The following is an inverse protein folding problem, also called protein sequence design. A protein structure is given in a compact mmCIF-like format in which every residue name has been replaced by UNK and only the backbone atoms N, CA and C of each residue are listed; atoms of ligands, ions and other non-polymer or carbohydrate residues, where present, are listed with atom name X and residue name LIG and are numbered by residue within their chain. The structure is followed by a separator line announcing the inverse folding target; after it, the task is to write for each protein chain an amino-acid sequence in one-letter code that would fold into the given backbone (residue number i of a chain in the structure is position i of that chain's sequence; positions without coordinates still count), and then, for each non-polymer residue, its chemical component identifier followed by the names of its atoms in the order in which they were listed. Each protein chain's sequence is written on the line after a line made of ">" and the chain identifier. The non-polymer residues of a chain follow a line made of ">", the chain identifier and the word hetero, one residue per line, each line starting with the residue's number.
data_IF_405868905149
#
_entry.id   IF_405868905149
#
_cell.length_a   1.000
_cell.length_b   1.000
_cell.length_c   1.000
_cell.angle_alpha   90.00
_cell.angle_beta   90.00
_cell.angle_gamma   90.00
#
_symmetry.space_group_name_H-M   'P 1'
#
loop_
_entity.id
_entity.type
_entity.pdbx_description
1 polymer ?
#
# COMPACT_ATOMS: atom_id res chain seq x y z
N UNK A 1 45.87 -4.07 -60.45
CA UNK A 1 44.66 -4.49 -59.99
C UNK A 1 43.44 -3.34 -59.97
N UNK A 2 41.78 -4.03 -60.51
CA UNK A 2 40.83 -3.46 -60.36
C UNK A 2 40.17 -3.37 -59.22
N UNK A 3 39.28 -2.52 -58.49
CA UNK A 3 38.30 -1.63 -59.54
C UNK A 3 37.38 -0.99 -58.34
N UNK A 4 36.91 0.22 -58.92
CA UNK A 4 35.88 0.19 -58.05
C UNK A 4 34.47 0.52 -57.83
N UNK A 5 33.50 0.37 -56.79
CA UNK A 5 32.61 0.43 -56.27
C UNK A 5 31.76 -1.15 -56.28
N UNK A 6 31.08 -1.33 -55.01
CA UNK A 6 29.38 -0.92 -55.27
C UNK A 6 28.61 -1.11 -53.80
N UNK A 7 28.06 -0.28 -53.56
CA UNK A 7 26.58 -0.31 -52.93
C UNK A 7 26.15 -1.51 -52.57
N UNK A 8 25.93 -1.84 -51.36
CA UNK A 8 24.90 -3.26 -50.90
C UNK A 8 23.78 -2.47 -50.00
N UNK A 9 22.97 -1.21 -50.13
CA UNK A 9 21.50 -1.41 -49.97
C UNK A 9 21.08 -2.22 -48.75
N UNK A 10 20.96 -0.76 -47.93
CA UNK A 10 19.92 -1.45 -47.15
C UNK A 10 18.84 -1.77 -47.12
N UNK A 11 17.99 -2.13 -45.92
CA UNK A 11 17.46 -3.35 -45.31
C UNK A 11 16.05 -3.98 -46.08
N UNK A 12 15.20 -4.53 -45.87
CA UNK A 12 14.14 -5.30 -45.55
C UNK A 12 13.53 -4.86 -44.63
N UNK A 13 13.01 -3.73 -44.16
CA UNK A 13 12.30 -3.87 -43.00
C UNK A 13 11.06 -4.16 -43.22
N UNK A 14 10.50 -5.26 -43.01
CA UNK A 14 9.54 -6.68 -43.51
C UNK A 14 8.89 -7.74 -43.03
N UNK A 15 9.20 -7.71 -41.60
CA UNK A 15 7.70 -8.69 -41.45
C UNK A 15 7.18 -8.36 -39.76
N UNK A 16 6.94 -7.01 -39.96
CA UNK A 16 5.37 -6.75 -38.89
C UNK A 16 4.35 -6.94 -38.72
N UNK A 17 3.91 -8.33 -39.09
CA UNK A 17 2.63 -8.87 -38.80
C UNK A 17 2.56 -9.99 -37.58
N UNK A 18 2.17 -9.65 -36.40
CA UNK A 18 1.41 -9.92 -35.60
C UNK A 18 -0.22 -9.36 -35.45
N UNK A 19 -0.86 -10.23 -35.61
CA UNK A 19 -2.39 -9.37 -35.67
C UNK A 19 -2.75 -9.50 -34.54
N UNK A 20 -3.33 -8.47 -33.84
CA UNK A 20 -4.62 -8.13 -33.02
C UNK A 20 -4.90 -9.23 -32.53
N UNK A 21 -5.05 -9.63 -30.83
CA UNK A 21 -5.37 -9.90 -30.08
C UNK A 21 -6.44 -9.51 -29.42
N UNK A 22 -8.32 -9.88 -29.38
CA UNK A 22 -9.09 -9.05 -29.29
C UNK A 22 -9.44 -9.03 -27.80
N UNK A 23 -9.96 -8.09 -27.47
CA UNK A 23 -10.67 -7.69 -26.01
C UNK A 23 -11.40 -9.18 -25.76
N UNK A 24 -11.98 -9.20 -24.43
CA UNK A 24 -12.59 -10.12 -23.68
C UNK A 24 -14.41 -10.37 -24.43
N UNK A 25 -14.99 -11.22 -24.51
CA UNK A 25 -16.25 -11.74 -24.80
C UNK A 25 -17.09 -11.37 -23.39
N UNK A 26 -18.05 -9.89 -23.54
CA UNK A 26 -18.78 -9.51 -22.78
C UNK A 26 -20.33 -10.50 -23.91
N UNK A 27 -20.96 -11.51 -22.56
CA UNK A 27 -22.49 -12.40 -22.74
C UNK A 27 -22.59 -11.84 -21.33
N UNK A 28 -24.17 -11.32 -21.38
CA UNK A 28 -24.39 -10.94 -20.32
C UNK A 28 -25.67 -12.43 -20.39
N UNK A 29 -26.57 -12.74 -19.54
CA UNK A 29 -27.94 -12.84 -19.11
C UNK A 29 -28.39 -14.04 -17.71
N UNK A 30 -29.18 -13.65 -17.14
CA UNK A 30 -29.87 -14.21 -16.38
C UNK A 30 -29.73 -14.40 -14.70
N UNK A 31 -30.02 -13.81 -13.70
CA UNK A 31 -31.75 -13.56 -13.52
C UNK A 31 -32.00 -15.16 -12.60
N UNK A 32 -31.61 -15.12 -11.41
CA UNK A 32 -32.19 -15.53 -10.15
C UNK A 32 -32.97 -14.92 -8.86
N UNK A 33 -33.82 -14.31 -9.03
CA UNK A 33 -34.79 -14.01 -7.99
C UNK A 33 -35.19 -14.85 -7.10
N UNK A 34 -35.15 -14.35 -6.07
CA UNK A 34 -35.60 -15.05 -4.91
C UNK A 34 -36.12 -14.22 -3.38
N UNK A 35 -37.20 -13.77 -2.90
CA UNK A 35 -37.46 -12.95 -2.37
C UNK A 35 -38.17 -14.06 -0.82
N UNK A 36 -38.14 -13.57 0.69
CA UNK A 36 -38.74 -13.97 1.19
C UNK A 36 -38.69 -13.23 2.48
N UNK A 37 -38.53 -11.37 3.02
CA UNK A 37 -39.51 -12.00 4.22
C UNK A 37 -39.29 -12.64 5.41
N UNK A 38 -39.14 -11.72 6.77
CA UNK A 38 -40.55 -11.89 7.42
C UNK A 38 -39.66 -10.79 8.58
N UNK A 39 -40.89 -10.11 9.13
CA UNK A 39 -40.64 -9.82 10.42
C UNK A 39 -41.12 -9.92 11.51
N UNK A 40 -40.90 -9.96 12.28
CA UNK A 40 -42.03 -9.98 13.69
C UNK A 40 -40.89 -9.00 14.94
N UNK A 41 -41.86 -8.29 15.71
CA UNK A 41 -41.20 -8.13 17.19
C UNK A 41 -42.03 -8.12 18.19
N UNK A 42 -41.08 -7.96 19.16
CA UNK A 42 -42.13 -8.11 20.46
C UNK A 42 -40.63 -7.93 22.32
N UNK A 43 -40.72 -6.83 22.54
CA UNK A 43 -41.00 -6.84 24.38
C UNK A 43 -39.63 -6.89 24.93
N UNK A 44 -39.76 -5.82 25.50
CA UNK A 44 -38.93 -5.02 26.71
C UNK A 44 -39.33 -6.02 27.98
N UNK A 45 -38.27 -6.25 28.61
CA UNK A 45 -38.66 -5.82 29.71
C UNK A 45 -37.37 -5.06 30.95
N UNK A 46 -37.51 -4.25 31.49
CA UNK A 46 -36.49 -3.29 32.59
C UNK A 46 -35.44 -4.32 33.13
N UNK A 47 -34.27 -3.72 33.72
CA UNK A 47 -34.40 -3.79 35.23
C UNK A 47 -33.06 -3.11 35.34
N UNK A 48 -32.81 -1.91 35.77
CA UNK A 48 -31.73 -1.35 36.56
C UNK A 48 -31.08 -2.37 38.03
N UNK A 49 -29.84 -2.62 38.06
CA UNK A 49 -29.69 -1.32 39.78
C UNK A 49 -28.65 -0.40 40.00
N UNK A 50 -28.79 0.49 40.87
CA UNK A 50 -27.90 1.17 41.04
C UNK A 50 -26.89 0.43 42.09
N UNK A 51 -25.74 0.99 41.99
CA UNK A 51 -24.97 0.37 43.50
C UNK A 51 -23.75 1.86 43.82
N UNK A 52 -24.18 2.75 44.62
CA UNK A 52 -23.18 3.56 45.30
C UNK A 52 -21.70 3.75 45.76
N UNK A 53 -20.99 4.31 45.66
CA UNK A 53 -19.62 4.61 46.32
C UNK A 53 -19.51 6.00 46.17
N UNK A 54 -19.54 6.93 47.17
CA UNK A 54 -19.17 7.88 47.06
C UNK A 54 -17.92 8.72 47.57
N UNK A 55 -17.46 9.66 47.06
CA UNK A 55 -16.70 10.70 48.12
C UNK A 55 -15.30 10.03 48.55
N UNK A 56 -13.92 10.94 48.03
CA UNK A 56 -13.63 11.98 49.01
C UNK A 56 -12.09 12.62 48.85
N UNK A 57 -12.09 13.74 47.97
CA UNK A 57 -11.05 14.94 48.30
C UNK A 57 -9.51 14.43 48.70
N UNK A 58 -8.80 15.02 48.41
CA UNK A 58 -7.73 15.85 48.51
C UNK A 58 -6.65 16.66 47.52
N UNK A 59 -6.25 17.80 47.45
CA UNK A 59 -6.26 18.52 46.53
C UNK A 59 -4.28 18.61 46.89
N UNK A 60 -3.39 18.52 46.59
CA UNK A 60 -1.98 18.80 47.04
C UNK A 60 -1.11 18.90 46.07
N UNK A 61 -0.59 20.21 45.75
CA UNK A 61 1.22 20.34 45.72
C UNK A 61 1.97 18.82 44.83
N UNK A 62 3.06 19.06 44.17
CA UNK A 62 4.46 19.80 44.19
C UNK A 62 5.18 19.75 42.40
N UNK A 63 5.56 21.32 42.26
CA UNK A 63 6.30 21.46 41.31
C UNK A 63 7.66 20.51 41.49
N UNK A 64 7.95 19.70 39.85
CA UNK A 64 9.02 19.39 40.17
C UNK A 64 9.64 19.82 38.62
N UNK A 65 10.22 20.29 37.70
CA UNK A 65 11.32 20.71 36.98
C UNK A 65 11.69 19.44 36.61
N UNK A 66 12.34 19.14 35.54
CA UNK A 66 13.47 18.93 35.01
C UNK A 66 13.75 17.14 34.57
N UNK A 67 13.71 16.33 33.43
CA UNK A 67 14.81 16.13 33.08
C UNK A 67 13.89 15.79 31.35
N UNK A 68 14.79 16.35 30.07
CA UNK A 68 14.71 16.51 28.62
C UNK A 68 14.39 15.12 28.49
N UNK A 69 14.12 14.68 26.93
CA UNK A 69 14.57 13.70 26.36
C UNK A 69 13.26 12.64 26.58
N UNK A 70 11.65 12.58 26.25
CA UNK A 70 10.88 12.08 25.50
C UNK A 70 10.35 13.06 24.20
N UNK A 71 11.48 12.63 22.92
CA UNK A 71 10.38 12.99 21.72
C UNK A 71 9.53 12.29 21.62
N UNK A 72 8.28 12.99 21.58
CA UNK A 72 7.13 12.47 20.71
C UNK A 72 6.69 11.39 20.91
N UNK A 73 6.09 10.29 21.60
CA UNK A 73 5.23 9.07 21.80
C UNK A 73 3.72 9.23 21.26
N UNK A 74 3.93 10.51 20.76
CA UNK A 74 2.53 10.79 20.06
C UNK A 74 2.06 10.53 18.56
N UNK A 75 2.32 9.65 17.93
CA UNK A 75 1.97 9.03 16.46
C UNK A 75 1.25 7.38 16.88
N UNK A 76 0.94 6.93 17.40
CA UNK A 76 0.14 5.95 18.01
C UNK A 76 -0.77 6.21 16.48
N UNK A 77 -0.71 5.80 14.88
CA UNK A 77 -2.08 5.20 14.65
C UNK A 77 -0.81 3.80 13.16
N UNK A 78 0.29 4.50 12.87
CA UNK A 78 1.07 3.82 11.57
C UNK A 78 1.94 3.22 11.22
N UNK A 79 2.79 3.26 12.46
CA UNK A 79 4.18 2.78 12.94
C UNK A 79 4.79 1.98 11.80
N UNK A 80 4.06 1.12 11.28
CA UNK A 80 4.36 -0.08 11.18
C UNK A 80 4.68 0.30 8.98
N UNK A 81 3.65 1.13 8.57
CA UNK A 81 3.65 1.67 7.34
C UNK A 81 5.09 1.66 6.90
N UNK A 82 5.76 2.96 7.30
CA UNK A 82 6.73 2.93 6.96
C UNK A 82 8.29 2.73 7.52
N UNK A 83 8.20 1.56 7.70
CA UNK A 83 9.06 0.01 7.81
C UNK A 83 9.52 -0.65 6.52
N UNK A 84 10.59 -0.65 6.04
CA UNK A 84 10.69 -1.56 4.97
C UNK A 84 10.49 -2.78 5.03
N UNK A 85 9.50 -3.53 3.91
CA UNK A 85 8.89 -4.83 4.41
C UNK A 85 9.77 -6.25 3.73
N UNK A 86 11.22 -5.79 3.56
CA UNK A 86 12.02 -6.70 3.04
C UNK A 86 13.00 -7.07 4.29
N UNK A 87 13.76 -6.15 4.68
CA UNK A 87 14.44 -6.28 5.83
C UNK A 87 13.94 -5.67 6.91
N UNK A 88 12.93 -5.27 7.37
CA UNK A 88 12.30 -5.09 8.62
C UNK A 88 13.39 -4.44 9.64
N UNK A 89 14.77 -3.95 9.15
CA UNK A 89 15.49 -3.23 9.75
C UNK A 89 15.68 -2.02 9.64
N UNK A 90 15.61 -0.69 8.32
CA UNK A 90 15.25 0.63 8.19
C UNK A 90 14.33 0.85 7.42
N UNK A 91 13.75 2.31 7.94
CA UNK A 91 12.67 2.82 7.33
C UNK A 91 12.69 2.57 5.54
N UNK A 92 11.35 2.55 5.36
CA UNK A 92 11.01 2.30 3.77
C UNK A 92 11.66 4.13 3.42
N UNK A 93 12.06 4.15 2.04
CA UNK A 93 13.20 5.38 1.47
C UNK A 93 12.87 5.46 0.34
N UNK A 94 11.86 5.18 -0.39
CA UNK A 94 12.30 4.39 -2.01
C UNK A 94 10.95 4.24 -2.48
N UNK A 95 10.35 5.16 -3.45
CA UNK A 95 8.95 5.03 -4.28
C UNK A 95 9.08 4.29 -5.76
N UNK A 96 8.97 3.00 -5.43
CA UNK A 96 8.62 2.09 -7.07
C UNK A 96 7.92 2.66 -7.83
N UNK A 97 8.77 3.06 -9.14
CA UNK A 97 7.56 3.33 -10.35
C UNK A 97 7.81 2.31 -11.09
N UNK A 98 6.72 1.81 -12.12
CA UNK A 98 5.46 2.67 -12.30
C UNK A 98 4.45 2.88 -10.88
N UNK A 99 4.42 1.40 -9.93
CA UNK A 99 3.50 1.28 -8.91
C UNK A 99 3.00 2.17 -8.09
N UNK A 100 3.66 3.07 -7.56
CA UNK A 100 3.85 4.10 -6.52
C UNK A 100 3.97 3.78 -5.52
N UNK A 101 4.27 2.67 -4.78
CA UNK A 101 4.35 2.02 -3.84
C UNK A 101 5.77 2.33 -2.96
N UNK A 102 5.59 2.92 -1.69
CA UNK A 102 6.50 3.07 -0.96
C UNK A 102 6.81 1.98 0.27
N UNK A 103 8.02 1.09 0.21
CA UNK A 103 7.67 -0.40 1.16
C UNK A 103 9.29 -0.37 1.25
N UNK A 104 10.37 -0.23 0.15
CA UNK A 104 11.33 -0.01 0.57
C UNK A 104 12.27 0.37 0.93
N UNK A 105 13.69 0.26 1.73
CA UNK A 105 14.66 0.97 2.14
C UNK A 105 15.85 1.52 1.28
N UNK A 106 16.42 2.19 1.67
CA UNK A 106 17.43 2.59 -0.21
C UNK A 106 18.21 0.84 -0.30
N UNK A 107 18.98 0.09 0.16
CA UNK A 107 19.81 -0.87 -0.07
C UNK A 107 18.74 -2.08 -0.84
N UNK A 108 17.76 -2.22 -0.16
CA UNK A 108 16.36 -3.40 -0.51
C UNK A 108 15.84 -2.89 -2.01
N UNK A 109 15.64 -1.38 -2.31
CA UNK A 109 15.16 -0.74 -3.16
C UNK A 109 16.13 -0.98 -4.61
N UNK A 110 17.30 -1.30 -4.34
CA UNK A 110 18.28 -1.41 -5.38
C UNK A 110 18.47 -2.82 -5.55
N UNK A 111 18.45 -4.12 -4.56
CA UNK A 111 18.41 -5.42 -4.37
C UNK A 111 16.85 -6.13 -5.27
N UNK A 112 15.87 -5.37 -5.10
CA UNK A 112 15.05 -5.72 -5.82
C UNK A 112 14.36 -5.45 -7.20
N UNK A 113 14.05 -6.80 -8.18
CA UNK A 113 13.31 -6.06 -9.53
C UNK A 113 12.32 -5.66 -9.62
N UNK A 114 11.09 -6.12 -8.91
CA UNK A 114 9.63 -6.32 -8.59
C UNK A 114 9.25 -5.77 -7.39
N UNK A 115 8.54 -4.93 -7.27
CA UNK A 115 7.87 -4.49 -6.30
C UNK A 115 7.29 -5.64 -5.18
N UNK A 116 7.22 -5.46 -3.96
CA UNK A 116 7.10 -6.42 -3.23
C UNK A 116 5.39 -6.46 -2.49
N UNK A 117 4.63 -5.69 -3.22
CA UNK A 117 3.21 -4.98 -2.53
C UNK A 117 2.60 -5.61 -3.95
N UNK A 118 3.16 -5.60 -5.09
CA UNK A 118 1.98 -5.49 -6.37
C UNK A 118 2.80 -6.49 -7.67
N UNK A 119 3.68 -6.61 -7.23
CA UNK A 119 4.62 -7.70 -7.84
C UNK A 119 5.44 -7.09 -9.60
N UNK A 120 4.68 -5.94 -9.75
CA UNK A 120 5.12 -4.87 -10.79
C UNK A 120 6.61 -4.70 -10.79
N UNK A 121 6.84 -5.14 -11.84
CA UNK A 121 8.31 -4.96 -12.53
C UNK A 121 8.73 -3.27 -11.75
N UNK A 122 9.82 -2.93 -11.60
CA UNK A 122 10.51 -1.82 -10.91
C UNK A 122 11.21 -1.15 -12.43
N UNK A 123 10.82 -0.18 -13.10
CA UNK A 123 11.56 0.70 -14.07
C UNK A 123 12.25 1.44 -13.48
N UNK A 124 11.83 2.24 -12.07
CA UNK A 124 12.37 3.74 -12.14
C UNK A 124 12.57 3.67 -10.38
N UNK A 125 13.18 4.29 -9.18
CA UNK A 125 12.85 4.01 -7.96
C UNK A 125 13.50 5.94 -7.84
N UNK A 126 12.38 6.23 -6.97
CA UNK A 126 12.75 7.85 -6.53
C UNK A 126 12.95 7.66 -4.87
N UNK A 127 13.90 7.82 -4.40
CA UNK A 127 14.98 8.32 -3.19
C UNK A 127 14.45 9.17 -2.24
N UNK A 128 13.91 9.14 -1.18
CA UNK A 128 13.58 10.30 -0.24
C UNK A 128 14.71 10.35 0.51
N UNK A 129 15.33 11.56 0.80
CA UNK A 129 16.08 12.17 2.00
C UNK A 129 15.06 12.55 2.80
N UNK A 130 15.34 11.80 4.14
CA UNK A 130 14.39 12.04 5.25
C UNK A 130 15.33 12.25 6.43
#
# INVERSE_FOLDING_TARGET
>A
MAALSSKKSSPPLSTWISPSLPPPGLSDIAAASSPAAQASPSASPTHAPASPYAAATNPQAKIQEMKEKDTDALGEKDSNSHVCKVCFESAAAAVLLPCRHFCLCKPCSLACSECPLCRQRIADRIITFT
#
